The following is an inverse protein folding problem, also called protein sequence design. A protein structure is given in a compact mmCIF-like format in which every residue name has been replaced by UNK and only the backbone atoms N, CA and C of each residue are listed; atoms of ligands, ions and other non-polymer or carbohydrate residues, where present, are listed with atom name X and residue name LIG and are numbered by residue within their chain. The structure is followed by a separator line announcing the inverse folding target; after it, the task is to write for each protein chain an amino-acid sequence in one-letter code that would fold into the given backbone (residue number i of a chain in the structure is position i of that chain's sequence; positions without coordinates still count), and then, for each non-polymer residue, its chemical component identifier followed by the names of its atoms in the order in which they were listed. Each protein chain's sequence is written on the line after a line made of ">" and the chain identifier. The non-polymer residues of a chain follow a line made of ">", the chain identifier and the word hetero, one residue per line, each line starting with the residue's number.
data_IF_476008142836
#
_entry.id   IF_476008142836
#
_cell.length_a   1.000
_cell.length_b   1.000
_cell.length_c   1.000
_cell.angle_alpha   90.00
_cell.angle_beta   90.00
_cell.angle_gamma   90.00
#
_symmetry.space_group_name_H-M   'P 1'
#
loop_
_entity.id
_entity.type
_entity.pdbx_description
1 polymer ?
#
# COMPACT_ATOMS: atom_id res chain seq x y z
N UNK A 1 -6.61 15.45 38.61
CA UNK A 1 -5.45 16.31 37.93
C UNK A 1 -4.35 15.91 38.92
N UNK A 2 -3.58 15.50 40.21
CA UNK A 2 -2.82 14.88 40.48
C UNK A 2 -2.20 13.21 40.20
N UNK A 3 -3.94 12.97 40.08
CA UNK A 3 -3.18 11.34 39.71
C UNK A 3 -2.93 11.16 38.37
N UNK A 4 -3.47 12.01 37.16
CA UNK A 4 -3.06 12.24 36.17
C UNK A 4 -1.66 12.82 35.77
N UNK A 5 -1.09 13.79 36.23
CA UNK A 5 0.28 13.97 36.67
C UNK A 5 1.19 13.64 36.69
N UNK A 6 1.00 12.44 38.25
CA UNK A 6 1.84 10.97 38.14
C UNK A 6 1.47 10.04 36.92
N UNK A 7 0.66 9.90 36.71
CA UNK A 7 0.37 8.57 35.26
C UNK A 7 1.61 9.17 34.34
N UNK A 8 1.02 11.08 33.79
CA UNK A 8 2.06 11.25 32.52
C UNK A 8 3.57 10.92 33.23
N UNK A 9 4.23 11.31 34.35
CA UNK A 9 5.19 11.12 34.85
C UNK A 9 6.03 9.81 34.37
N UNK A 10 4.60 8.98 34.92
CA UNK A 10 5.43 7.47 35.13
C UNK A 10 5.86 6.58 33.57
N UNK A 11 5.02 7.48 32.86
CA UNK A 11 4.65 6.87 31.50
C UNK A 11 6.14 7.68 31.01
N UNK A 12 6.27 9.00 31.76
CA UNK A 12 7.28 9.68 30.50
C UNK A 12 8.90 8.93 30.46
N UNK A 13 8.89 8.40 32.08
CA UNK A 13 9.95 8.07 32.49
C UNK A 13 10.11 6.52 31.92
N UNK A 14 9.30 5.92 31.81
CA UNK A 14 9.17 4.50 30.76
C UNK A 14 9.54 4.85 29.72
N UNK A 15 9.25 5.78 28.72
CA UNK A 15 9.03 6.38 27.16
C UNK A 15 10.56 6.02 27.30
N UNK A 16 11.62 7.20 28.37
CA UNK A 16 12.81 7.86 28.24
C UNK A 16 13.35 6.86 28.28
N UNK A 17 13.60 5.89 29.28
CA UNK A 17 14.05 4.63 29.62
C UNK A 17 13.88 3.41 28.75
N UNK A 18 13.42 3.58 27.70
CA UNK A 18 12.75 2.37 26.39
C UNK A 18 13.46 3.40 25.36
N UNK A 19 13.46 4.45 25.42
CA UNK A 19 14.66 4.88 24.23
C UNK A 19 15.94 5.49 24.45
N UNK A 20 16.71 5.69 25.55
CA UNK A 20 17.86 5.97 25.84
C UNK A 20 18.38 5.01 26.63
N UNK A 21 19.59 5.06 26.90
CA UNK A 21 20.81 3.97 27.42
C UNK A 21 20.77 2.82 27.21
N UNK A 22 20.14 2.27 26.27
CA UNK A 22 19.79 0.62 25.92
C UNK A 22 21.27 0.20 25.12
N UNK A 23 22.09 -0.58 26.04
CA UNK A 23 22.58 -1.93 25.64
C UNK A 23 22.56 -2.74 24.74
N UNK A 24 23.06 -2.84 23.31
CA UNK A 24 23.07 -3.84 22.27
C UNK A 24 24.41 -4.38 22.04
N UNK A 25 24.47 -6.12 21.86
CA UNK A 25 25.51 -6.43 21.13
C UNK A 25 24.41 -7.71 20.28
N UNK A 26 25.62 -7.93 19.49
CA UNK A 26 25.17 -8.88 18.31
C UNK A 26 26.06 -10.31 18.67
N UNK A 27 24.88 -11.27 18.73
CA UNK A 27 25.24 -12.64 18.69
C UNK A 27 25.32 -13.40 17.52
N UNK A 28 26.28 -14.47 17.01
CA UNK A 28 26.52 -15.11 15.72
C UNK A 28 26.83 -16.36 16.61
N UNK A 29 26.44 -17.37 16.38
CA UNK A 29 26.49 -18.54 16.62
C UNK A 29 27.21 -18.49 17.88
N UNK A 30 27.92 -18.51 18.34
CA UNK A 30 29.01 -18.44 19.58
C UNK A 30 30.14 -17.28 19.71
N UNK A 31 29.84 -16.38 18.62
CA UNK A 31 30.48 -15.32 18.65
C UNK A 31 29.83 -14.18 19.29
N UNK A 32 29.88 -13.10 20.30
CA UNK A 32 28.94 -12.48 20.62
C UNK A 32 29.95 -10.47 20.47
N UNK A 33 29.51 -9.84 20.10
CA UNK A 33 30.24 -8.58 19.69
C UNK A 33 30.25 -8.27 21.38
N UNK A 34 31.15 -6.78 20.75
CA UNK A 34 31.05 -5.52 22.20
C UNK A 34 29.96 -5.23 22.68
N UNK A 35 29.69 -4.43 23.53
CA UNK A 35 28.66 -3.43 23.65
C UNK A 35 28.46 -2.52 23.47
N UNK A 36 27.48 -2.07 22.76
CA UNK A 36 27.06 -0.61 22.00
C UNK A 36 26.21 0.17 22.72
N UNK A 37 25.94 1.34 23.20
CA UNK A 37 25.10 2.11 23.76
C UNK A 37 24.29 2.53 22.85
N UNK A 38 23.48 2.75 22.39
CA UNK A 38 21.78 3.49 21.65
C UNK A 38 21.22 3.95 22.46
N UNK A 39 20.94 5.42 22.30
CA UNK A 39 19.79 6.54 22.22
C UNK A 39 19.65 6.89 21.71
N UNK A 40 19.24 6.19 20.26
CA UNK A 40 18.63 6.68 18.83
C UNK A 40 17.95 5.61 18.21
N UNK A 41 16.78 6.42 17.66
CA UNK A 41 15.93 4.69 17.48
C UNK A 41 15.07 4.20 17.86
N UNK A 42 13.98 3.16 18.03
CA UNK A 42 13.67 2.22 18.97
C UNK A 42 13.71 1.48 18.40
N UNK A 43 13.61 0.53 19.14
CA UNK A 43 14.42 -1.14 19.26
C UNK A 43 13.56 -1.80 17.89
N UNK A 44 14.19 -2.64 16.43
CA UNK A 44 13.09 -2.92 15.99
C UNK A 44 12.83 -4.64 16.80
N UNK A 45 11.30 -4.88 16.22
CA UNK A 45 10.73 -6.19 17.00
C UNK A 45 10.55 -5.90 18.61
N UNK A 46 10.33 -4.79 18.71
CA UNK A 46 9.81 -3.80 19.85
C UNK A 46 7.83 -3.61 19.42
N UNK A 47 7.39 -4.30 20.19
CA UNK A 47 5.80 -3.88 19.98
C UNK A 47 5.47 -2.43 20.08
N UNK A 48 6.15 -1.65 21.03
CA UNK A 48 6.09 -0.30 21.03
C UNK A 48 6.65 0.45 20.04
N UNK A 49 7.65 -0.19 19.21
CA UNK A 49 8.39 0.90 18.61
C UNK A 49 7.57 1.60 17.05
N UNK A 50 6.77 0.48 16.66
CA UNK A 50 5.46 0.98 15.66
C UNK A 50 5.06 2.17 15.96
N UNK A 51 4.32 2.40 17.12
CA UNK A 51 3.46 3.13 17.66
C UNK A 51 4.39 4.39 17.74
N UNK A 52 5.65 4.71 18.39
CA UNK A 52 6.23 5.50 18.81
C UNK A 52 6.87 6.47 17.56
N UNK A 53 7.00 5.05 16.03
CA UNK A 53 7.67 6.03 14.94
C UNK A 53 5.92 6.47 14.31
N UNK A 54 4.98 6.31 14.71
CA UNK A 54 3.54 6.86 14.03
C UNK A 54 3.30 7.81 14.68
N UNK A 55 3.87 8.10 15.94
CA UNK A 55 3.76 9.48 16.84
C UNK A 55 4.57 10.45 16.72
N UNK A 56 5.73 10.30 16.25
CA UNK A 56 6.97 10.67 15.37
C UNK A 56 6.67 11.36 14.01
N UNK A 57 5.95 10.69 13.75
CA UNK A 57 5.90 11.39 12.04
C UNK A 57 4.37 12.00 12.57
N UNK A 58 3.39 12.12 13.43
CA UNK A 58 2.32 12.09 13.34
C UNK A 58 1.80 13.69 12.35
N UNK A 59 2.71 14.48 13.22
CA UNK A 59 2.29 16.24 12.51
C UNK A 59 2.85 16.94 11.09
N UNK A 60 3.74 15.56 10.56
CA UNK A 60 4.02 15.31 9.37
C UNK A 60 2.87 15.37 8.20
N UNK A 61 1.64 16.78 7.77
CA UNK A 61 1.01 16.59 7.33
C UNK A 61 0.76 17.92 5.81
N UNK A 62 0.15 17.35 4.91
CA UNK A 62 0.13 18.30 3.63
C UNK A 62 0.04 19.99 4.81
N UNK A 63 0.51 21.04 4.02
CA UNK A 63 -0.42 22.63 4.36
C UNK A 63 -0.72 22.74 3.20
N UNK A 64 -1.23 22.56 2.11
CA UNK A 64 -2.17 22.71 0.99
C UNK A 64 -3.06 21.88 0.83
N UNK A 65 -4.58 21.75 1.08
CA UNK A 65 -5.65 21.38 0.62
C UNK A 65 -5.80 21.00 -0.52
N UNK A 66 -4.59 20.80 -1.46
CA UNK A 66 -4.82 20.03 -3.10
C UNK A 66 -3.97 18.95 -3.19
N UNK A 67 -2.84 18.58 -1.96
CA UNK A 67 -2.19 17.90 -1.52
C UNK A 67 -2.59 16.61 -0.71
N UNK A 68 -1.92 15.54 -1.09
CA UNK A 68 -2.49 14.12 0.29
C UNK A 68 -1.31 13.58 0.46
N UNK A 69 -0.73 13.44 1.82
CA UNK A 69 0.33 12.31 2.52
C UNK A 69 -0.53 11.47 2.86
N UNK A 70 0.22 10.49 1.91
CA UNK A 70 -0.33 8.75 2.63
C UNK A 70 0.95 8.16 3.29
N UNK A 71 0.72 7.62 4.38
CA UNK A 71 2.34 7.41 5.41
C UNK A 71 1.96 5.70 5.57
N UNK A 72 2.87 5.12 5.62
CA UNK A 72 2.74 3.45 5.87
C UNK A 72 4.29 3.18 6.49
N UNK A 73 4.49 3.39 7.65
CA UNK A 73 5.51 3.17 8.20
C UNK A 73 6.46 4.38 7.72
N UNK A 74 7.77 4.43 7.45
CA UNK A 74 8.73 5.06 6.94
C UNK A 74 8.15 5.74 5.44
N UNK A 75 7.87 4.38 4.60
CA UNK A 75 6.97 5.30 3.22
C UNK A 75 5.98 6.48 3.60
N UNK A 76 6.22 7.45 3.33
CA UNK A 76 5.40 8.26 2.43
C UNK A 76 5.53 8.74 1.47
N UNK A 77 4.38 8.97 0.97
CA UNK A 77 3.95 9.39 -0.73
C UNK A 77 2.98 10.38 -0.42
N UNK A 78 3.66 11.54 -1.44
CA UNK A 78 3.33 12.89 -1.37
C UNK A 78 2.54 12.93 -2.82
N UNK A 79 1.38 13.27 -2.91
CA UNK A 79 0.12 12.85 -4.18
C UNK A 79 -0.34 14.69 -4.14
N UNK A 80 0.28 15.11 -5.66
CA UNK A 80 -0.43 16.89 -5.69
C UNK A 80 -0.64 16.90 -7.11
N UNK A 81 -1.97 17.74 -6.64
CA UNK A 81 -2.80 18.15 -8.07
C UNK A 81 -1.67 19.30 -8.78
N UNK A 82 -1.23 18.44 -10.15
CA UNK A 82 -1.26 19.52 -11.07
C UNK A 82 -1.80 19.84 -11.92
N UNK A 83 -1.98 21.62 -11.97
CA UNK A 83 -3.66 22.02 -12.60
C UNK A 83 -2.63 23.03 -13.43
N UNK A 84 -2.86 23.51 -14.44
CA UNK A 84 -2.54 24.45 -15.58
C UNK A 84 -1.18 24.36 -16.00
N UNK A 85 -0.49 23.47 -15.81
CA UNK A 85 1.02 23.24 -15.89
C UNK A 85 1.96 23.77 -14.42
N UNK A 86 1.00 24.45 -13.41
CA UNK A 86 1.63 24.71 -12.74
C UNK A 86 1.70 23.53 -11.45
N UNK A 87 2.91 23.76 -11.31
CA UNK A 87 3.54 22.42 -10.46
C UNK A 87 4.38 22.93 -9.25
N UNK A 88 3.74 24.34 -8.80
CA UNK A 88 4.38 24.92 -7.36
C UNK A 88 4.21 24.96 -6.23
N UNK A 89 2.55 24.13 -6.23
CA UNK A 89 1.72 24.17 -4.74
C UNK A 89 2.60 22.39 -4.37
N UNK A 90 2.54 21.33 -5.70
CA UNK A 90 3.74 20.01 -5.29
C UNK A 90 4.54 20.17 -5.15
N UNK A 91 5.86 20.97 -5.74
CA UNK A 91 6.80 21.23 -5.44
C UNK A 91 7.23 21.81 -3.85
N UNK A 92 6.84 23.15 -3.29
CA UNK A 92 6.81 23.48 -2.28
C UNK A 92 6.12 22.92 -1.16
N UNK A 93 5.52 21.34 -1.49
CA UNK A 93 5.12 20.56 -0.27
C UNK A 93 6.56 19.63 -0.25
N UNK A 94 7.28 19.13 -1.13
CA UNK A 94 8.37 18.16 -1.38
C UNK A 94 9.46 19.36 0.01
N UNK A 95 9.68 20.24 -0.70
CA UNK A 95 10.55 21.22 0.13
C UNK A 95 10.43 21.15 1.04
N UNK A 96 9.16 21.47 1.69
CA UNK A 96 8.79 21.41 3.45
C UNK A 96 8.99 20.06 4.38
N UNK A 97 8.27 18.92 3.39
CA UNK A 97 8.42 17.65 3.67
C UNK A 97 10.47 17.45 3.74
N UNK A 98 10.73 18.00 3.54
CA UNK A 98 12.79 17.59 3.48
C UNK A 98 13.05 18.44 4.25
N UNK A 99 12.23 19.70 4.65
CA UNK A 99 12.61 20.53 5.50
C UNK A 99 11.77 19.70 6.97
N UNK A 100 11.17 19.28 7.07
CA UNK A 100 10.46 19.14 8.21
C UNK A 100 11.51 17.43 8.63
N UNK A 101 11.71 16.81 7.81
CA UNK A 101 12.42 15.51 8.02
C UNK A 101 13.95 15.82 8.58
N UNK A 102 14.18 17.50 7.97
CA UNK A 102 15.78 17.44 9.08
C UNK A 102 15.22 18.08 9.96
N UNK A 103 13.89 18.90 10.38
CA UNK A 103 14.00 19.39 11.81
C UNK A 103 13.74 18.12 12.53
N UNK A 104 13.71 17.03 12.17
CA UNK A 104 12.94 16.00 12.70
C UNK A 104 14.12 15.07 12.85
N UNK A 105 15.53 15.00 12.23
CA UNK A 105 16.51 14.23 12.23
C UNK A 105 16.45 13.28 11.48
N UNK A 106 15.29 12.96 10.43
CA UNK A 106 15.21 12.09 9.70
C UNK A 106 16.01 12.22 8.33
N UNK A 107 16.68 11.12 7.61
CA UNK A 107 17.13 11.30 6.31
C UNK A 107 16.11 10.52 5.57
N UNK A 108 15.94 11.58 4.25
CA UNK A 108 14.87 11.37 3.44
C UNK A 108 16.45 10.21 1.96
N UNK A 109 16.14 9.18 1.57
CA UNK A 109 16.51 8.47 1.09
C UNK A 109 16.58 8.79 -0.69
N UNK A 110 17.12 9.87 -1.31
CA UNK A 110 16.77 10.27 -2.79
C UNK A 110 16.87 9.50 -3.80
N UNK A 111 17.77 8.56 -3.24
CA UNK A 111 17.51 6.88 -4.68
C UNK A 111 16.58 6.06 -4.52
N UNK A 112 15.59 5.82 -3.64
CA UNK A 112 14.48 5.48 -3.67
C UNK A 112 13.78 5.74 -3.39
N UNK A 113 13.04 7.31 -3.70
CA UNK A 113 12.08 7.72 -3.46
C UNK A 113 12.25 7.87 -5.38
N UNK A 114 11.12 7.63 -5.49
CA UNK A 114 10.26 7.67 -7.03
C UNK A 114 9.37 8.90 -7.82
N UNK A 115 9.61 9.48 -8.13
CA UNK A 115 8.34 10.18 -8.80
C UNK A 115 7.65 9.72 -10.18
N UNK A 116 6.19 9.66 -10.02
CA UNK A 116 5.56 9.26 -10.97
C UNK A 116 4.75 10.37 -11.76
N UNK A 117 4.00 11.00 -12.71
CA UNK A 117 3.56 11.66 -13.21
C UNK A 117 2.10 11.33 -14.17
N UNK A 118 1.14 11.07 -13.57
CA UNK A 118 0.10 10.73 -13.65
C UNK A 118 -1.09 11.83 -14.96
N UNK A 119 -0.97 11.53 -16.25
CA UNK A 119 -1.12 12.60 -17.37
C UNK A 119 -2.05 12.39 -18.20
N UNK A 120 -3.03 12.28 -18.16
CA UNK A 120 -4.16 12.01 -19.41
C UNK A 120 -4.32 12.93 -20.59
N UNK A 121 -3.93 14.01 -20.57
CA UNK A 121 -4.35 15.27 -21.54
C UNK A 121 -3.41 14.61 -23.03
N UNK A 122 -3.77 15.11 -24.18
CA UNK A 122 -3.62 14.46 -25.63
C UNK A 122 -2.19 15.19 -25.70
N UNK A 123 -2.13 16.21 -25.14
CA UNK A 123 -0.34 16.83 -25.85
C UNK A 123 0.04 16.89 -24.00
N UNK A 124 0.94 16.21 -23.65
CA UNK A 124 1.83 16.02 -22.28
C UNK A 124 2.50 17.14 -22.26
N UNK A 125 2.66 17.64 -20.90
CA UNK A 125 3.96 19.14 -20.33
C UNK A 125 4.84 17.81 -19.88
N UNK A 126 6.14 18.30 -20.59
CA UNK A 126 7.24 18.13 -19.95
C UNK A 126 7.61 19.09 -18.46
N UNK A 127 7.76 18.17 -17.46
CA UNK A 127 7.94 18.77 -16.01
C UNK A 127 9.21 18.72 -15.88
N UNK A 128 9.34 19.70 -15.22
CA UNK A 128 10.75 19.51 -14.76
C UNK A 128 11.40 18.63 -13.88
N UNK A 129 12.48 18.02 -13.51
CA UNK A 129 13.09 16.97 -12.63
C UNK A 129 12.97 17.91 -11.31
N UNK A 130 12.61 16.73 -10.32
CA UNK A 130 12.48 16.86 -8.58
C UNK A 130 13.97 17.50 -8.55
N UNK A 131 14.42 17.89 -7.62
CA UNK A 131 15.87 17.83 -7.09
C UNK A 131 15.71 18.00 -5.45
N UNK A 132 16.06 17.40 -4.83
CA UNK A 132 15.98 17.11 -3.03
C UNK A 132 17.65 17.44 -2.58
N UNK A 133 18.15 17.79 -2.23
CA UNK A 133 19.26 18.29 -1.70
C UNK A 133 20.59 18.25 -2.48
N UNK A 134 19.96 18.60 -4.15
CA UNK A 134 21.14 18.70 -5.12
C UNK A 134 21.23 17.12 -5.78
N UNK A 135 20.59 16.06 -5.17
CA UNK A 135 20.50 15.12 -5.79
C UNK A 135 18.79 15.25 -7.11
N UNK A 136 19.07 14.46 -8.08
CA UNK A 136 17.77 14.42 -8.83
C UNK A 136 16.91 13.27 -8.53
N UNK A 137 15.72 13.18 -8.43
CA UNK A 137 14.53 12.12 -8.48
C UNK A 137 14.75 11.39 -9.45
N UNK A 138 14.77 10.29 -9.23
CA UNK A 138 14.19 9.39 -10.57
C UNK A 138 12.93 9.63 -10.78
N UNK A 139 12.23 9.63 -12.36
CA UNK A 139 11.20 9.48 -12.40
C UNK A 139 10.70 8.84 -13.63
N UNK A 140 9.89 7.82 -13.25
CA UNK A 140 9.70 6.24 -13.44
C UNK A 140 8.17 6.35 -14.15
N UNK A 141 7.52 5.82 -14.95
CA UNK A 141 6.58 5.08 -15.69
C UNK A 141 5.89 4.02 -14.89
N UNK A 142 6.72 3.62 -13.74
CA UNK A 142 5.77 2.46 -13.15
C UNK A 142 6.87 1.97 -11.51
N UNK A 143 5.82 2.28 -10.70
CA UNK A 143 6.45 2.28 -9.17
C UNK A 143 5.46 1.01 -8.79
N UNK A 144 6.46 0.45 -7.52
CA UNK A 144 5.08 -0.64 -6.56
C UNK A 144 5.05 0.01 -5.25
N UNK A 145 3.99 0.20 -5.31
CA UNK A 145 3.35 0.96 -4.13
C UNK A 145 2.20 -0.07 -3.39
N UNK A 146 2.52 -0.19 -1.62
CA UNK A 146 2.47 -1.06 -0.54
C UNK A 146 2.16 -2.63 -1.50
N UNK A 147 2.91 -3.09 -2.39
CA UNK A 147 2.68 -4.35 -2.75
C UNK A 147 2.17 -4.25 -4.16
N UNK A 148 0.85 -3.31 -4.67
CA UNK A 148 0.77 -3.25 -5.89
C UNK A 148 1.61 -2.15 -6.83
N UNK A 149 1.60 -2.46 -8.23
CA UNK A 149 2.79 -1.88 -9.43
C UNK A 149 1.16 -0.69 -9.51
N UNK A 150 1.76 0.57 -9.66
CA UNK A 150 1.36 1.80 -9.99
C UNK A 150 1.65 2.35 -11.02
N UNK A 151 1.09 2.66 -12.81
CA UNK A 151 2.00 2.66 -13.69
C UNK A 151 1.19 4.50 -13.78
N UNK A 152 1.90 5.21 -14.56
CA UNK A 152 1.65 6.48 -14.79
C UNK A 152 0.28 6.70 -15.94
N UNK A 153 -0.30 5.17 -16.97
CA UNK A 153 -0.90 5.29 -17.84
C UNK A 153 -2.32 4.68 -16.89
N UNK A 154 -2.17 4.55 -15.55
CA UNK A 154 -2.60 3.71 -14.82
C UNK A 154 -3.39 2.13 -15.25
N UNK A 155 -2.37 2.25 -16.28
CA UNK A 155 -3.11 0.27 -17.02
C UNK A 155 -2.50 -0.31 -15.39
N UNK A 156 -3.24 -1.85 -15.59
CA UNK A 156 -3.08 -3.22 -14.71
C UNK A 156 -2.49 -3.73 -15.08
N UNK A 157 -1.65 -3.64 -16.44
CA UNK A 157 -0.87 -4.91 -17.35
C UNK A 157 0.33 -5.50 -16.61
N UNK A 158 1.01 -4.37 -15.89
CA UNK A 158 2.04 -4.69 -15.22
C UNK A 158 1.94 -5.68 -13.88
N UNK A 159 0.81 -4.70 -12.98
CA UNK A 159 0.30 -5.46 -11.98
C UNK A 159 0.22 -6.92 -12.52
N UNK A 160 -0.81 -7.04 -13.40
CA UNK A 160 -1.14 -8.42 -13.63
C UNK A 160 -0.09 -9.68 -13.92
N UNK A 161 0.54 -9.29 -14.92
CA UNK A 161 1.73 -10.09 -15.10
C UNK A 161 2.35 -10.42 -13.58
N UNK A 162 3.15 -9.55 -12.76
CA UNK A 162 3.93 -9.44 -11.83
C UNK A 162 2.83 -10.69 -10.41
N UNK A 163 1.50 -10.34 -10.50
CA UNK A 163 0.78 -11.07 -9.70
C UNK A 163 1.04 -12.73 -10.25
N UNK A 164 0.65 -12.75 -11.55
CA UNK A 164 0.34 -13.92 -12.25
C UNK A 164 1.38 -14.86 -12.53
N UNK A 165 3.18 -13.87 -12.73
CA UNK A 165 4.41 -14.60 -12.54
C UNK A 165 4.29 -15.49 -10.97
N UNK A 166 3.97 -14.86 -9.83
CA UNK A 166 4.14 -15.84 -8.72
C UNK A 166 3.49 -16.77 -8.32
N UNK A 167 1.79 -16.25 -8.99
CA UNK A 167 1.19 -17.37 -8.77
C UNK A 167 1.43 -18.60 -9.60
N UNK A 168 1.81 -18.13 -10.97
CA UNK A 168 2.73 -19.52 -11.79
C UNK A 168 3.59 -19.89 -11.10
N UNK A 169 4.16 -19.55 -10.35
CA UNK A 169 5.51 -20.06 -9.39
C UNK A 169 5.10 -21.28 -8.46
N UNK A 170 3.71 -21.00 -8.09
CA UNK A 170 3.18 -21.68 -6.73
C UNK A 170 2.31 -23.07 -7.36
N UNK A 171 1.62 -23.00 -8.70
CA UNK A 171 1.03 -23.71 -9.54
C UNK A 171 2.06 -25.12 -9.80
N UNK A 172 3.21 -24.83 -9.69
CA UNK A 172 4.38 -25.60 -9.89
C UNK A 172 3.97 -26.60 -8.23
N UNK A 173 4.27 -26.11 -7.11
CA UNK A 173 4.02 -26.85 -5.83
C UNK A 173 2.82 -27.37 -5.24
N UNK A 174 1.30 -26.85 -6.30
CA UNK A 174 0.41 -27.23 -6.04
C UNK A 174 0.69 -28.89 -7.69
N UNK A 175 1.06 -28.34 -8.28
CA UNK A 175 1.03 -29.68 -9.65
C UNK A 175 1.84 -31.34 -8.49
N UNK A 176 2.91 -31.07 -7.78
CA UNK A 176 3.44 -31.43 -6.89
C UNK A 176 2.79 -32.33 -5.73
N UNK A 177 2.13 -31.32 -5.47
CA UNK A 177 0.85 -32.14 -4.41
C UNK A 177 0.10 -32.61 -5.06
N UNK A 178 -0.60 -32.57 -6.07
CA UNK A 178 -0.88 -33.82 -6.91
C UNK A 178 -0.60 -34.91 -6.94
N UNK A 179 0.75 -35.43 -7.55
CA UNK A 179 1.42 -36.17 -7.76
C UNK A 179 1.90 -37.01 -6.50
N UNK A 180 1.81 -36.42 -5.47
CA UNK A 180 2.04 -36.68 -4.20
C UNK A 180 0.36 -37.34 -3.68
N UNK A 181 -0.25 -37.48 -4.36
CA UNK A 181 -1.59 -38.05 -4.18
C UNK A 181 -2.53 -37.00 -3.29
N UNK A 182 -1.81 -35.98 -2.69
CA UNK A 182 -2.71 -34.96 -1.86
C UNK A 182 -4.04 -34.98 -2.06
N UNK A 183 -5.36 -35.14 -1.11
CA UNK A 183 -6.16 -35.31 -1.18
C UNK A 183 -6.75 -33.53 -1.44
N UNK A 184 -8.15 -33.15 -2.39
CA UNK A 184 -8.66 -32.20 -3.11
C UNK A 184 -8.96 -31.38 -1.63
N UNK A 185 -9.02 -31.22 -0.35
CA UNK A 185 -9.53 -30.20 0.58
C UNK A 185 -8.30 -29.95 0.98
N UNK A 186 -6.95 -30.48 0.96
CA UNK A 186 -5.63 -30.22 1.64
C UNK A 186 -4.92 -29.07 -0.04
N UNK A 187 -5.43 -29.88 -1.17
CA UNK A 187 -4.89 -28.94 -2.23
C UNK A 187 -5.66 -27.77 -2.61
N UNK A 188 -7.08 -27.79 -2.10
CA UNK A 188 -7.87 -26.02 -1.88
C UNK A 188 -7.39 -25.38 -0.43
N UNK A 189 -7.36 -25.92 0.08
CA UNK A 189 -6.42 -24.86 1.52
C UNK A 189 -5.01 -24.40 0.98
N UNK A 190 -3.74 -25.28 -0.26
CA UNK A 190 -2.95 -24.87 -0.58
C UNK A 190 -2.98 -23.34 -1.83
N UNK A 191 -4.16 -23.94 -2.44
CA UNK A 191 -4.64 -22.77 -3.37
C UNK A 191 -5.29 -21.30 -2.85
N UNK A 192 -5.87 -21.49 -2.31
CA UNK A 192 -6.42 -20.28 -1.30
C UNK A 192 -5.23 -19.51 -0.31
N UNK A 193 -4.42 -20.31 -0.03
CA UNK A 193 -3.20 -19.86 1.05
C UNK A 193 -2.29 -19.29 0.24
N UNK A 194 -2.20 -19.90 -0.89
CA UNK A 194 -0.60 -19.07 -1.60
C UNK A 194 -1.02 -18.63 -3.43
N UNK A 195 -1.96 -19.06 -3.77
CA UNK A 195 -2.41 -18.71 -5.66
C UNK A 195 -3.39 -17.67 -5.00
N UNK A 196 -4.75 -17.89 -4.55
CA UNK A 196 -5.94 -17.02 -3.93
C UNK A 196 -5.40 -15.97 -3.63
N UNK A 197 -4.66 -15.83 -2.63
CA UNK A 197 -4.02 -15.09 -1.46
C UNK A 197 -3.29 -14.09 -2.38
N UNK A 198 -2.57 -14.47 -3.21
CA UNK A 198 -1.71 -13.22 -4.75
C UNK A 198 -2.54 -12.77 -5.34
N UNK A 199 -3.28 -13.60 -5.76
CA UNK A 199 -4.55 -13.32 -7.17
C UNK A 199 -5.64 -11.76 -6.73
N UNK A 200 -5.96 -12.20 -5.07
CA UNK A 200 -6.60 -11.23 -4.51
C UNK A 200 -6.17 -10.22 -3.69
N UNK A 201 -5.01 -10.12 -3.22
CA UNK A 201 -4.17 -8.88 -2.80
C UNK A 201 -4.13 -7.50 -3.70
N UNK A 202 -5.27 -6.97 -2.61
CA UNK A 202 -5.81 -5.41 -3.22
C UNK A 202 -6.94 -5.46 -4.10
N UNK A 203 -7.18 -6.67 -4.32
CA UNK A 203 -8.28 -7.31 -5.74
C UNK A 203 -9.77 -5.69 -5.91
N UNK A 204 -10.60 -5.41 -4.76
CA UNK A 204 -10.59 -4.18 -5.01
C UNK A 204 -9.86 -2.89 -5.27
N UNK A 205 -8.70 -2.41 -5.75
CA UNK A 205 -8.03 -1.57 -5.96
C UNK A 205 -7.62 -1.47 -7.83
N UNK A 206 -7.27 -2.89 -8.33
CA UNK A 206 -7.32 -2.94 -9.76
C UNK A 206 -8.02 -4.00 -10.47
N UNK A 207 -8.81 -4.70 -9.84
CA UNK A 207 -9.12 -5.77 -11.02
C UNK A 207 -10.84 -4.96 -11.22
N UNK A 208 -11.45 -3.87 -11.12
CA UNK A 208 -12.33 -3.33 -11.89
C UNK A 208 -12.11 -2.94 -13.44
N UNK A 209 -10.35 -2.24 -13.15
CA UNK A 209 -9.78 -1.95 -14.34
C UNK A 209 -9.18 -2.43 -14.90
N UNK A 210 -9.05 -3.54 -14.92
CA UNK A 210 -8.15 -4.48 -15.76
C UNK A 210 -8.91 -4.90 -16.98
N UNK A 211 -8.34 -4.69 -18.20
CA UNK A 211 -8.57 -4.84 -19.44
C UNK A 211 -8.89 -6.40 -19.88
N UNK A 212 -9.56 -6.89 -20.88
CA UNK A 212 -9.94 -8.01 -21.45
C UNK A 212 -9.08 -8.87 -20.94
N UNK A 213 -7.21 -8.55 -21.47
CA UNK A 213 -6.02 -9.61 -21.63
C UNK A 213 -6.36 -9.55 -20.19
N UNK A 214 -5.89 -8.64 -19.52
CA UNK A 214 -5.59 -9.30 -17.87
C UNK A 214 -6.53 -10.03 -17.53
N UNK A 215 -7.62 -9.94 -17.52
CA UNK A 215 -8.66 -10.89 -17.44
C UNK A 215 -8.51 -12.47 -17.31
N UNK A 216 -7.74 -12.55 -19.13
CA UNK A 216 -8.22 -13.79 -19.46
C UNK A 216 -6.71 -14.69 -18.68
N UNK A 217 -5.52 -13.58 -18.43
CA UNK A 217 -4.34 -14.16 -18.37
C UNK A 217 -4.64 -14.48 -16.46
N UNK A 218 -5.11 -13.81 -15.76
CA UNK A 218 -5.76 -14.21 -14.55
C UNK A 218 -6.56 -15.83 -14.16
N UNK A 219 -7.45 -15.65 -15.43
CA UNK A 219 -8.42 -16.19 -15.25
C UNK A 219 -8.27 -18.31 -15.81
N UNK A 220 -6.82 -17.79 -16.66
CA UNK A 220 -6.39 -19.10 -17.16
C UNK A 220 -5.50 -19.75 -16.09
N UNK A 221 -5.13 -19.19 -14.59
CA UNK A 221 -4.37 -19.46 -13.41
C UNK A 221 -5.16 -20.55 -12.82
N UNK A 222 -6.34 -19.47 -12.77
CA UNK A 222 -7.78 -20.41 -11.68
C UNK A 222 -7.79 -21.55 -12.27
N UNK A 223 -7.94 -21.35 -13.90
CA UNK A 223 -8.60 -23.01 -14.86
C UNK A 223 -7.70 -24.11 -14.43
N UNK A 224 -6.43 -23.55 -14.77
CA UNK A 224 -5.25 -24.64 -14.50
C UNK A 224 -4.88 -24.78 -12.90
N UNK A 225 -5.46 -24.22 -11.93
CA UNK A 225 -5.91 -25.00 -10.44
C UNK A 225 -7.03 -25.89 -10.61
N UNK A 226 -8.01 -25.33 -11.07
CA UNK A 226 -9.17 -26.35 -10.89
C UNK A 226 -8.67 -27.61 -11.48
N UNK A 227 -7.89 -27.55 -12.73
CA UNK A 227 -8.11 -28.45 -13.46
C UNK A 227 -7.01 -29.75 -12.54
N UNK A 228 -6.08 -29.31 -11.91
CA UNK A 228 -5.20 -29.77 -11.01
C UNK A 228 -5.95 -30.53 -9.94
N UNK A 229 -6.16 -29.57 -9.18
CA UNK A 229 -7.06 -29.94 -8.12
C UNK A 229 -8.32 -31.28 -8.27
N UNK A 230 -9.18 -31.14 -9.06
CA UNK A 230 -10.55 -32.00 -9.64
C UNK A 230 -11.55 -30.93 -8.92
N UNK A 231 -11.62 -29.98 -9.24
CA UNK A 231 -12.88 -29.51 -8.27
C UNK A 231 -13.05 -28.02 -8.92
N UNK A 232 -14.38 -27.33 -8.49
CA UNK A 232 -14.40 -26.15 -9.03
C UNK A 232 -13.90 -25.32 -8.46
N UNK A 233 -13.46 -24.16 -8.59
CA UNK A 233 -13.30 -22.78 -7.73
C UNK A 233 -13.68 -21.66 -7.59
N UNK A 234 -14.15 -20.60 -6.79
CA UNK A 234 -14.60 -19.35 -7.00
C UNK A 234 -14.34 -18.74 -8.04
N UNK A 235 -14.56 -18.15 -9.02
CA UNK A 235 -14.08 -17.35 -9.77
C UNK A 235 -13.83 -16.07 -9.12
N UNK A 236 -12.63 -15.06 -10.10
CA UNK A 236 -12.23 -13.89 -9.22
C UNK A 236 -13.03 -12.71 -9.85
N UNK A 237 -14.20 -12.81 -10.38
CA UNK A 237 -15.40 -12.08 -9.83
C UNK A 237 -16.29 -11.74 -9.00
N UNK A 238 -16.29 -13.24 -8.73
CA UNK A 238 -17.38 -13.27 -7.62
C UNK A 238 -16.42 -12.97 -6.46
N UNK A 239 -15.08 -13.24 -6.17
CA UNK A 239 -14.37 -12.93 -4.96
C UNK A 239 -14.50 -11.49 -5.08
N UNK A 240 -13.74 -10.52 -6.08
CA UNK A 240 -13.85 -9.07 -6.31
C UNK A 240 -15.05 -8.73 -6.08
N UNK A 241 -16.60 -8.98 -6.59
CA UNK A 241 -17.80 -8.26 -5.75
C UNK A 241 -17.76 -8.62 -4.39
N UNK A 242 -17.47 -9.93 -3.79
CA UNK A 242 -17.94 -10.26 -2.40
C UNK A 242 -16.88 -9.10 -1.60
N UNK A 243 -15.72 -9.13 -1.71
CA UNK A 243 -14.51 -8.11 -1.28
C UNK A 243 -15.14 -6.55 -1.67
N UNK A 244 -15.47 -5.93 -2.30
CA UNK A 244 -16.25 -4.83 -3.10
C UNK A 244 -17.09 -4.38 -1.99
N UNK A 245 -18.06 -5.25 -2.07
CA UNK A 245 -19.40 -5.19 -0.69
C UNK A 245 -18.98 -5.13 0.57
N UNK A 246 -17.73 -5.65 0.66
CA UNK A 246 -17.88 -6.11 1.65
C UNK A 246 -16.91 -4.35 2.39
N UNK A 247 -15.64 -3.88 1.52
CA UNK A 247 -14.89 -2.92 1.84
C UNK A 247 -15.87 -1.82 1.91
N UNK A 248 -16.70 -1.43 1.03
CA UNK A 248 -18.07 -0.33 1.20
C UNK A 248 -18.87 -0.71 2.39
N UNK A 249 -19.66 -1.63 2.74
CA UNK A 249 -20.17 -1.41 3.46
C UNK A 249 -18.83 -1.28 5.27
N UNK A 250 -17.91 -1.47 5.21
CA UNK A 250 -16.83 -1.17 6.18
C UNK A 250 -16.48 0.27 6.13
N UNK A 251 -16.49 0.77 4.86
CA UNK A 251 -16.28 2.46 4.95
C UNK A 251 -17.03 3.40 4.66
N UNK A 252 -18.81 2.78 4.51
CA UNK A 252 -19.80 3.37 5.23
C UNK A 252 -20.55 2.88 6.58
N UNK A 253 -20.13 2.06 6.96
CA UNK A 253 -20.25 2.15 8.71
C UNK A 253 -19.50 2.90 9.36
N UNK A 254 -18.06 3.51 9.17
CA UNK A 254 -17.56 4.61 9.54
C UNK A 254 -17.33 5.77 9.59
N UNK A 255 -18.19 6.76 10.06
CA UNK A 255 -18.58 8.48 9.35
C UNK A 255 -16.75 9.39 9.44
N UNK A 256 -15.77 8.21 10.39
CA UNK A 256 -14.46 8.97 10.09
C UNK A 256 -13.50 8.57 9.26
N UNK A 257 -14.42 7.65 8.48
CA UNK A 257 -13.64 7.09 7.11
C UNK A 257 -13.05 7.71 6.40
N UNK A 258 -12.31 8.49 5.64
CA UNK A 258 -11.70 9.84 4.76
C UNK A 258 -12.80 9.22 3.32
N UNK A 259 -13.00 8.10 2.60
CA UNK A 259 -13.98 7.57 1.52
C UNK A 259 -15.36 7.95 1.95
N UNK A 260 -15.86 7.57 3.33
CA UNK A 260 -16.86 7.79 3.55
C UNK A 260 -17.97 8.88 2.72
N UNK A 261 -17.94 10.11 2.56
CA UNK A 261 -18.59 10.76 1.80
C UNK A 261 -19.16 10.52 0.40
N UNK A 262 -17.99 9.81 -0.52
CA UNK A 262 -18.66 8.58 -1.48
C UNK A 262 -19.59 8.12 -1.38
N UNK A 263 -19.62 7.21 -0.55
CA UNK A 263 -20.73 6.37 -0.80
C UNK A 263 -22.11 6.79 0.08
N UNK A 264 -22.90 7.03 -1.04
CA UNK A 264 -24.37 7.24 -0.06
C UNK A 264 -25.25 6.47 -1.21
N UNK A 265 -26.50 5.74 0.08
CA UNK A 265 -27.37 5.00 -0.36
C UNK A 265 -28.28 5.56 -1.26
N UNK A 266 -28.65 4.79 -2.18
CA UNK A 266 -30.33 5.59 -3.27
C UNK A 266 -31.36 5.69 -2.14
N UNK A 267 -32.13 6.06 -2.88
CA UNK A 267 -33.65 5.94 -1.99
C UNK A 267 -34.42 4.83 -1.87
N UNK A 268 -33.76 3.69 -2.43
CA UNK A 268 -34.01 2.20 -2.25
C UNK A 268 -33.93 1.80 -1.22
N UNK A 269 -32.62 1.80 -0.25
CA UNK A 269 -31.53 1.52 0.27
C UNK A 269 -31.04 0.75 0.19
N UNK A 270 -31.12 -0.20 -1.24
CA UNK A 270 -30.50 -1.47 -1.32
C UNK A 270 -28.59 -0.85 -2.46
N UNK A 271 -28.62 -0.34 -2.73
CA UNK A 271 -27.69 0.25 -3.32
C UNK A 271 -26.82 1.86 -3.09
N UNK A 272 -25.80 1.66 -3.06
CA UNK A 272 -24.93 3.11 -3.02
C UNK A 272 -25.04 3.94 -4.56
N UNK A 273 -24.83 5.25 -4.49
CA UNK A 273 -24.94 5.71 -5.56
C UNK A 273 -23.41 5.44 -6.41
N UNK A 274 -23.90 5.11 -7.66
CA UNK A 274 -22.58 5.47 -8.88
C UNK A 274 -22.40 6.93 -9.38
N UNK A 275 -21.17 7.99 -8.63
CA UNK A 275 -20.76 8.52 -9.58
C UNK A 275 -21.38 8.52 -11.53
N UNK A 276 -21.91 9.72 -11.62
CA UNK A 276 -21.83 9.65 -13.44
C UNK A 276 -20.72 10.17 -14.01
N UNK A 277 -19.94 8.56 -14.32
CA UNK A 277 -18.53 9.11 -15.10
C UNK A 277 -18.87 9.07 -16.35
N UNK A 278 -17.98 10.00 -17.23
CA UNK A 278 -18.03 9.80 -18.97
C UNK A 278 -16.95 8.61 -19.10
N UNK A 279 -16.41 8.00 -18.61
CA UNK A 279 -14.87 7.15 -19.05
C UNK A 279 -15.39 6.07 -18.41
N UNK A 280 -15.17 4.49 -19.06
CA UNK A 280 -15.05 3.46 -18.79
C UNK A 280 -13.99 3.30 -17.61
N UNK A 281 -13.26 3.81 -17.59
CA UNK A 281 -11.74 3.88 -16.24
C UNK A 281 -12.01 4.52 -15.07
N UNK A 282 -13.15 5.40 -14.95
CA UNK A 282 -13.60 5.73 -13.68
C UNK A 282 -14.86 5.02 -13.60
N UNK A 283 -15.61 4.61 -14.00
CA UNK A 283 -16.49 3.45 -14.24
C UNK A 283 -16.05 1.88 -13.34
N UNK A 284 -14.83 1.45 -13.80
CA UNK A 284 -14.70 0.41 -13.37
C UNK A 284 -13.53 0.51 -11.65
N UNK A 285 -13.24 1.60 -11.04
CA UNK A 285 -12.92 2.26 -9.78
C UNK A 285 -13.54 1.72 -8.94
N UNK A 286 -12.96 1.42 -8.09
CA UNK A 286 -13.66 1.08 -6.68
C UNK A 286 -14.31 2.16 -6.05
N UNK A 287 -13.67 3.29 -5.65
CA UNK A 287 -14.39 4.37 -4.75
C UNK A 287 -14.80 5.27 -6.06
N UNK A 288 -16.07 4.91 -6.05
CA UNK A 288 -17.16 6.11 -6.77
C UNK A 288 -18.41 6.52 -5.87
#
# INVERSE_FOLDING_TARGET
>A
MRLQRRLLQTLNGVLLDFLTGRPQTVRVGSNTSSTITLSTGAPQGCVLSPLLFTLLTHDCTPSQNSNIFIKFADDTTVVGLISNREETNYRSEVSRLVGWCSDNNLSLNVEKTKEIVVDFRRVHTQHAPLTINGATMERVSSTKFLGVHITEDLSWTENTAALAKKAQQCLYFLRKLRRARAPAPIMCTFYRGTIESILTSCITVWYGACNASCWKTLQRIVRAAEKIIGVSLPSLQDIYGTCLTRKSLCITGDSTHPSHSFFSLLPSGRRLRSLQARTSRLKGSFIH
#
